data_IF_310502268453
#
_entry.id   IF_310502268453
#
_cell.length_a   1.000
_cell.length_b   1.000
_cell.length_c   1.000
_cell.angle_alpha   90.00
_cell.angle_beta   90.00
_cell.angle_gamma   90.00
#
_symmetry.space_group_name_H-M   'P 1'
#
loop_
_entity.id
_entity.type
_entity.pdbx_description
1 polymer ?
#
# COMPACT_ATOMS: atom_id res chain seq x y z
N UNK A 1 -13.52 -18.50 -5.41
CA UNK A 1 -13.20 -17.39 -5.85
C UNK A 1 -11.90 -16.74 -6.01
N UNK A 2 -11.87 -16.58 -7.51
CA UNK A 2 -10.32 -16.71 -7.80
C UNK A 2 -9.89 -14.90 -8.17
N UNK A 3 -9.74 -14.58 -6.97
CA UNK A 3 -9.43 -12.93 -6.92
C UNK A 3 -8.11 -12.69 -8.24
N UNK A 4 -8.83 -11.96 -9.32
CA UNK A 4 -7.66 -11.90 -10.38
C UNK A 4 -6.69 -10.88 -10.05
N UNK A 5 -5.50 -11.29 -9.28
CA UNK A 5 -4.54 -10.42 -8.67
C UNK A 5 -3.21 -10.15 -9.90
N UNK A 6 -3.68 -8.53 -10.17
CA UNK A 6 -2.93 -8.68 -11.24
C UNK A 6 -1.03 -7.56 -10.29
N UNK A 7 -0.20 -8.41 -10.64
CA UNK A 7 1.25 -7.54 -9.92
C UNK A 7 0.83 -6.12 -10.99
N UNK A 8 0.98 -4.91 -10.10
CA UNK A 8 1.03 -3.58 -9.81
C UNK A 8 2.55 -3.07 -10.22
N UNK A 9 2.95 -2.07 -10.66
CA UNK A 9 3.85 -0.92 -10.95
C UNK A 9 3.60 -0.08 -10.08
N UNK A 10 4.14 0.19 -8.99
CA UNK A 10 4.27 1.03 -7.85
C UNK A 10 5.09 1.94 -7.98
N UNK A 11 4.95 3.43 -7.69
CA UNK A 11 5.91 4.71 -8.00
C UNK A 11 7.05 4.31 -7.22
N UNK A 12 7.65 3.23 -6.12
CA UNK A 12 8.41 2.95 -5.02
C UNK A 12 9.10 2.11 -5.40
N UNK A 13 10.06 1.50 -4.80
CA UNK A 13 10.76 0.24 -5.32
C UNK A 13 10.28 -0.12 -3.68
N UNK A 14 9.63 -1.77 -3.88
CA UNK A 14 9.04 -2.27 -2.62
C UNK A 14 10.47 -2.96 -2.23
N UNK A 15 10.64 -3.31 -0.56
CA UNK A 15 11.46 -4.50 0.27
C UNK A 15 11.84 -5.37 -1.10
N UNK A 16 12.48 -6.44 -0.35
CA UNK A 16 12.44 -7.57 -0.98
C UNK A 16 11.71 -8.80 -0.54
N UNK A 17 10.71 -9.45 -1.21
CA UNK A 17 9.85 -10.31 -0.63
C UNK A 17 8.36 -9.54 -0.86
N UNK A 18 8.35 -8.30 -0.96
CA UNK A 18 7.40 -7.43 -0.49
C UNK A 18 6.52 -7.79 -2.19
N UNK A 19 5.30 -8.13 -2.57
CA UNK A 19 4.35 -7.92 -3.52
C UNK A 19 3.30 -6.49 -3.17
N UNK A 20 3.01 -6.00 -4.89
CA UNK A 20 1.52 -4.97 -4.73
C UNK A 20 0.88 -5.66 -5.79
N UNK A 21 -0.65 -5.15 -5.47
CA UNK A 21 -1.44 -5.85 -6.25
C UNK A 21 -2.99 -4.93 -5.91
N UNK A 22 -3.04 -4.87 -7.55
CA UNK A 22 -4.58 -4.18 -7.81
C UNK A 22 -5.83 -4.84 -7.17
N UNK A 23 -6.46 -4.04 -6.14
CA UNK A 23 -7.74 -4.43 -5.71
C UNK A 23 -8.54 -4.38 -6.65
N UNK A 24 -10.39 -4.68 -6.02
CA UNK A 24 -11.13 -4.72 -6.90
C UNK A 24 -11.91 -3.17 -7.30
N UNK A 25 -11.51 -2.04 -6.22
CA UNK A 25 -11.92 -0.70 -6.14
C UNK A 25 -10.94 0.06 -6.56
N UNK A 26 -9.89 -0.37 -7.09
CA UNK A 26 -8.82 0.17 -8.04
C UNK A 26 -7.94 0.61 -6.90
N UNK A 27 -7.40 0.33 -6.05
CA UNK A 27 -6.36 0.47 -4.98
C UNK A 27 -5.19 -0.60 -4.80
N UNK A 28 -4.25 -0.57 -4.57
CA UNK A 28 -3.04 -1.05 -4.29
C UNK A 28 -3.25 -1.91 -2.75
N UNK A 29 -3.08 -3.25 -3.03
CA UNK A 29 -2.75 -3.76 -1.73
C UNK A 29 -1.33 -3.76 -1.79
N UNK A 30 -0.32 -3.57 -0.66
CA UNK A 30 0.97 -4.16 -0.60
C UNK A 30 1.08 -5.20 0.14
N UNK A 31 1.64 -6.05 0.31
CA UNK A 31 2.05 -7.26 1.27
C UNK A 31 3.03 -7.33 1.44
N UNK A 32 3.67 -7.17 2.85
CA UNK A 32 4.94 -7.46 3.56
C UNK A 32 5.44 -8.63 3.91
N UNK A 33 6.18 -10.02 3.70
CA UNK A 33 6.87 -10.98 3.67
C UNK A 33 8.06 -10.72 4.70
N UNK A 34 8.50 -11.61 5.36
CA UNK A 34 9.89 -11.75 5.74
C UNK A 34 10.86 -12.14 4.51
N UNK A 35 12.20 -12.37 5.33
CA UNK A 35 13.18 -13.44 4.29
C UNK A 35 12.68 -15.31 4.15
N UNK A 36 12.09 -15.47 5.30
CA UNK A 36 11.42 -16.73 4.65
C UNK A 36 9.60 -16.87 4.74
N UNK A 37 9.74 -16.11 3.66
CA UNK A 37 8.12 -15.85 3.31
C UNK A 37 6.88 -16.07 4.03
N UNK A 38 6.81 -15.62 5.08
CA UNK A 38 5.99 -15.66 6.40
C UNK A 38 5.29 -14.17 6.14
N UNK A 39 3.75 -13.72 6.02
CA UNK A 39 3.16 -12.72 5.80
C UNK A 39 3.34 -12.55 7.81
N UNK A 40 3.69 -11.19 7.30
CA UNK A 40 4.08 -10.18 8.35
C UNK A 40 2.78 -8.70 8.29
N UNK A 41 2.19 -8.44 7.22
CA UNK A 41 1.19 -7.56 7.26
C UNK A 41 0.98 -7.01 5.89
N UNK A 42 -0.04 -6.35 5.72
CA UNK A 42 -1.00 -5.45 4.54
C UNK A 42 -0.94 -4.28 4.71
N UNK A 43 -0.86 -3.20 3.57
CA UNK A 43 -1.59 -1.72 3.66
C UNK A 43 -2.14 -1.70 2.45
N UNK A 44 -3.40 -1.43 2.42
CA UNK A 44 -4.23 -0.62 1.40
C UNK A 44 -3.59 0.52 0.86
N UNK A 45 -3.03 1.13 -0.33
CA UNK A 45 -3.10 2.32 -0.39
C UNK A 45 -4.08 2.57 -1.70
N UNK A 46 -5.01 4.06 -1.98
CA UNK A 46 -5.68 4.59 -2.90
C UNK A 46 -5.19 5.57 -3.40
N UNK A 47 -4.89 5.86 -4.56
CA UNK A 47 -4.34 6.72 -5.67
C UNK A 47 -5.31 7.90 -5.44
N UNK A 48 -6.90 7.02 -5.94
CA UNK A 48 -8.63 7.71 -5.89
C UNK A 48 -8.45 8.03 -4.24
N UNK A 49 -8.49 7.78 -3.29
CA UNK A 49 -8.72 9.12 -2.61
C UNK A 49 -7.32 9.37 -1.36
N UNK A 50 -6.46 9.14 -2.54
CA UNK A 50 -4.95 10.12 -1.62
C UNK A 50 -5.19 9.19 -0.09
N UNK A 51 -5.24 8.07 0.05
CA UNK A 51 -4.82 7.86 1.42
C UNK A 51 -4.50 6.55 1.23
N UNK A 52 -3.91 5.91 2.53
CA UNK A 52 -3.60 4.55 2.37
C UNK A 52 -4.31 3.94 4.22
N UNK A 53 -4.62 2.60 4.12
CA UNK A 53 -5.03 2.14 5.20
C UNK A 53 -3.72 0.63 5.86
N UNK A 54 -3.86 0.41 7.07
CA UNK A 54 -3.34 -0.88 7.38
C UNK A 54 -4.19 -1.76 7.31
N UNK A 55 -3.83 -3.05 6.90
CA UNK A 55 -4.44 -4.34 6.47
C UNK A 55 -5.12 -4.08 4.99
N UNK A 56 -6.00 -5.17 4.53
CA UNK A 56 -6.84 -5.24 3.64
C UNK A 56 -7.97 -4.69 3.75
N UNK A 57 -8.36 -3.49 3.20
CA UNK A 57 -9.67 -2.66 3.83
C UNK A 57 -9.84 -1.43 2.56
N UNK A 58 -11.29 -1.40 2.42
CA UNK A 58 -11.33 0.34 1.78
C UNK A 58 -10.72 1.22 2.20
N UNK A 59 -9.99 1.85 1.49
CA UNK A 59 -9.71 3.68 1.75
C UNK A 59 -10.72 4.76 1.43
N UNK A 60 -10.88 5.03 2.28
CA UNK A 60 -12.13 6.44 2.58
C UNK A 60 -10.85 7.31 1.97
N UNK A 61 -11.57 8.49 1.39
CA UNK A 61 -11.30 9.59 1.44
C UNK A 61 -11.24 10.82 2.65
N UNK A 62 -10.38 10.82 3.30
CA UNK A 62 -10.40 11.50 4.55
C UNK A 62 -9.51 13.10 4.70
N UNK A 63 -9.23 13.71 5.77
CA UNK A 63 -8.20 15.10 5.89
C UNK A 63 -7.19 14.77 5.37
N UNK A 64 -6.39 13.66 5.29
CA UNK A 64 -5.19 13.17 5.03
C UNK A 64 -5.02 13.47 3.06
N UNK A 65 -5.95 13.04 2.95
CA UNK A 65 -5.70 13.70 1.04
C UNK A 65 -5.42 15.29 0.87
N UNK A 66 -5.46 15.80 1.79
CA UNK A 66 -4.89 17.18 1.74
C UNK A 66 -3.49 17.03 1.78
N UNK A 67 -3.09 16.10 2.39
CA UNK A 67 -1.39 15.60 2.63
C UNK A 67 -0.53 15.51 1.49
N UNK A 68 -1.08 15.05 0.53
CA UNK A 68 -0.43 14.55 -0.76
C UNK A 68 -1.58 15.47 -1.97
N UNK A 69 -0.86 16.37 -2.10
CA UNK A 69 -0.98 17.58 -2.79
C UNK A 69 0.18 18.15 -3.77
N UNK A 70 0.51 18.42 -4.82
CA UNK A 70 0.93 18.97 -5.25
C UNK A 70 2.47 17.77 -6.36
N UNK A 71 3.72 18.25 -6.75
CA UNK A 71 4.28 17.48 -7.40
C UNK A 71 4.59 15.82 -6.47
N UNK A 72 5.17 15.04 -7.36
CA UNK A 72 5.81 13.91 -6.31
C UNK A 72 4.48 13.37 -5.59
N UNK A 73 2.95 13.67 -4.99
CA UNK A 73 2.29 12.98 -3.97
C UNK A 73 2.57 12.00 -4.01
N UNK A 74 2.34 11.32 -5.22
CA UNK A 74 2.07 9.91 -5.00
C UNK A 74 3.03 8.38 -5.11
N UNK A 75 3.91 9.61 -5.25
CA UNK A 75 5.62 8.39 -4.95
C UNK A 75 5.32 8.54 -3.21
N UNK A 76 5.63 9.86 -2.49
CA UNK A 76 5.05 9.78 -0.78
C UNK A 76 3.82 9.61 -0.65
N UNK A 77 2.96 9.27 -1.27
CA UNK A 77 1.77 8.30 -0.30
C UNK A 77 2.03 7.10 -0.38
N UNK A 78 3.00 6.24 -1.63
CA UNK A 78 3.13 4.82 -1.50
C UNK A 78 4.06 4.66 -0.34
N UNK A 79 5.30 5.97 -0.06
CA UNK A 79 6.83 6.15 0.86
C UNK A 79 5.82 5.73 2.12
N UNK A 80 4.88 6.51 2.58
CA UNK A 80 4.34 6.61 3.82
C UNK A 80 3.49 5.48 3.88
N UNK A 81 2.85 4.83 3.07
CA UNK A 81 2.23 3.61 3.72
C UNK A 81 3.13 2.55 4.06
N UNK A 82 4.25 2.31 3.21
CA UNK A 82 5.43 1.66 3.34
C UNK A 82 5.95 1.60 5.03
N UNK A 83 6.15 2.64 4.79
CA UNK A 83 7.03 3.07 6.06
C UNK A 83 5.85 3.06 7.66
N UNK A 84 4.63 3.18 7.12
CA UNK A 84 3.75 2.87 8.72
C UNK A 84 3.34 1.13 8.60
N UNK A 85 3.63 0.72 7.37
CA UNK A 85 3.63 -1.20 7.47
C UNK A 85 4.93 -1.60 8.11
N UNK A 86 6.17 -1.02 8.19
CA UNK A 86 7.50 -1.62 8.82
C UNK A 86 7.44 -0.98 10.36
N UNK A 87 6.65 0.15 10.26
CA UNK A 87 6.59 0.63 11.87
C UNK A 87 5.58 -0.42 12.82
N UNK A 88 4.54 -1.07 12.08
CA UNK A 88 4.12 -2.22 12.86
C UNK A 88 4.48 -3.35 12.85
N UNK A 89 5.43 -3.54 12.11
CA UNK A 89 6.04 -4.94 12.08
C UNK A 89 7.67 -4.98 13.05
N UNK A 90 7.71 -3.40 13.00
CA UNK A 90 9.27 -3.24 13.65
C UNK A 90 9.42 -3.68 15.16
N UNK A 91 7.70 -3.53 15.94
CA UNK A 91 8.09 -3.72 17.77
C UNK A 91 7.08 -4.98 17.47
#
# INVERSE_FOLDING_TARGET
MKINQREVKVPVALPENWSAEADTFGSVVITAYDSDNRFQGAVTVSAKARGFDLGITRVYTGEGATRYLGRGWEARLYADAIGALQAVWAD
#
